data_IF_470257275169
#
_entry.id   IF_470257275169
#
_cell.length_a   1.000
_cell.length_b   1.000
_cell.length_c   1.000
_cell.angle_alpha   90.00
_cell.angle_beta   90.00
_cell.angle_gamma   90.00
#
_symmetry.space_group_name_H-M   'P 1'
#
loop_
_entity.id
_entity.type
_entity.pdbx_description
1 polymer ?
#
# COMPACT_ATOMS: atom_id res chain seq x y z
N UNK A 1 -8.04 -15.14 -6.71
CA UNK A 1 -7.87 -14.21 -6.11
C UNK A 1 -8.49 -13.76 -5.14
N UNK A 2 -7.74 -13.48 -3.86
CA UNK A 2 -7.81 -12.55 -2.58
C UNK A 2 -7.77 -11.44 -2.47
N UNK A 3 -8.63 -10.42 -2.06
CA UNK A 3 -8.85 -9.17 -2.14
C UNK A 3 -8.75 -8.94 -0.35
N UNK A 4 -7.77 -7.49 -0.07
CA UNK A 4 -7.77 -7.39 0.94
C UNK A 4 -8.27 -5.88 1.25
N UNK A 5 -8.17 -5.85 2.20
CA UNK A 5 -8.00 -4.30 3.44
C UNK A 5 -7.57 -3.96 4.74
N UNK A 6 -6.22 -3.25 4.77
CA UNK A 6 -5.92 -3.15 5.92
C UNK A 6 -6.49 -1.85 6.99
N UNK A 7 -6.63 -2.00 8.20
CA UNK A 7 -6.58 -0.86 8.83
C UNK A 7 -6.34 -1.09 10.48
N UNK A 8 -6.08 -0.08 11.18
CA UNK A 8 -5.68 0.17 12.45
C UNK A 8 -6.86 -0.26 13.25
N UNK A 9 -8.40 -0.09 12.78
CA UNK A 9 -9.51 -0.36 13.39
C UNK A 9 -9.91 -1.68 13.24
N UNK A 10 -9.81 -2.99 14.77
CA UNK A 10 -10.38 -3.96 14.95
C UNK A 10 -11.53 -4.60 14.19
N UNK A 11 -12.59 -3.53 14.82
CA UNK A 11 -13.72 -4.09 14.83
C UNK A 11 -14.82 -3.71 13.35
N UNK A 12 -14.35 -3.42 12.55
CA UNK A 12 -15.45 -3.22 11.34
C UNK A 12 -15.97 -4.46 10.83
N UNK A 13 -17.26 -4.61 11.16
CA UNK A 13 -18.16 -5.59 10.56
C UNK A 13 -18.49 -5.25 9.10
N UNK A 14 -18.87 -3.72 8.41
CA UNK A 14 -19.29 -3.83 7.47
C UNK A 14 -18.64 -2.78 6.84
N UNK A 15 -18.15 -2.25 5.66
CA UNK A 15 -17.31 -1.58 5.12
C UNK A 15 -18.74 -1.01 3.93
N UNK A 16 -18.94 0.36 4.56
CA UNK A 16 -19.63 2.01 3.80
C UNK A 16 -18.47 2.39 3.12
N UNK A 17 -19.38 2.17 1.46
CA UNK A 17 -18.55 3.62 0.59
C UNK A 17 -17.99 5.02 1.42
N UNK A 18 -17.22 5.10 1.14
CA UNK A 18 -16.73 6.54 1.97
C UNK A 18 -15.80 7.12 0.75
N UNK A 19 -16.08 8.54 0.48
CA UNK A 19 -14.85 9.31 -0.70
C UNK A 19 -13.60 9.65 0.16
N UNK A 20 -13.09 9.65 -0.42
CA UNK A 20 -11.04 10.06 -0.03
C UNK A 20 -11.49 11.28 0.90
N UNK A 21 -10.48 10.91 2.13
CA UNK A 21 -10.67 12.42 2.71
C UNK A 21 -10.08 13.75 2.57
N UNK A 22 -9.36 13.47 1.00
CA UNK A 22 -8.56 14.62 0.48
C UNK A 22 -8.25 13.62 -0.89
N UNK A 23 -9.34 14.74 -1.85
CA UNK A 23 -9.50 14.32 -3.32
C UNK A 23 -7.82 14.29 -4.10
N UNK A 24 -7.50 13.34 -4.69
CA UNK A 24 -6.49 13.36 -5.98
C UNK A 24 -6.77 14.25 -7.10
N UNK A 25 -5.95 14.57 -7.92
CA UNK A 25 -6.08 15.03 -9.39
C UNK A 25 -6.07 13.62 -10.02
N UNK A 26 -7.55 13.01 -10.63
CA UNK A 26 -7.68 12.07 -11.25
C UNK A 26 -7.26 12.42 -13.02
N UNK A 27 -7.34 11.96 -14.29
CA UNK A 27 -7.41 12.11 -15.30
C UNK A 27 -8.79 12.09 -15.47
N UNK A 28 -9.26 13.15 -16.41
CA UNK A 28 -10.78 13.12 -16.96
C UNK A 28 -11.46 11.65 -17.17
N UNK A 29 -12.39 11.32 -16.64
CA UNK A 29 -12.73 9.91 -16.54
C UNK A 29 -12.93 9.18 -15.41
N UNK A 30 -11.91 9.12 -14.71
CA UNK A 30 -11.30 8.65 -13.22
C UNK A 30 -11.81 9.54 -12.12
N UNK A 31 -12.25 10.70 -12.39
CA UNK A 31 -13.24 11.48 -11.24
C UNK A 31 -13.72 11.38 -9.78
N UNK A 32 -14.60 9.82 -10.64
CA UNK A 32 -15.60 9.38 -9.66
C UNK A 32 -14.94 8.47 -8.59
N UNK A 33 -13.53 8.14 -8.85
CA UNK A 33 -12.57 6.95 -7.38
C UNK A 33 -11.98 8.09 -6.66
N UNK A 34 -12.67 9.79 -6.57
CA UNK A 34 -12.92 10.19 -5.36
C UNK A 34 -13.98 10.62 -4.65
N UNK A 35 -14.99 10.08 -5.28
CA UNK A 35 -16.14 9.22 -4.56
C UNK A 35 -16.65 8.47 -3.76
N UNK A 36 -17.50 7.75 -2.85
CA UNK A 36 -17.91 6.98 -1.99
C UNK A 36 -17.46 5.52 -2.71
N UNK A 37 -16.28 4.67 -2.09
CA UNK A 37 -16.03 3.75 -2.54
C UNK A 37 -15.36 2.88 -1.39
N UNK A 38 -15.72 1.42 -1.30
CA UNK A 38 -14.73 0.38 -0.37
C UNK A 38 -13.31 0.30 -1.35
N UNK A 39 -12.51 0.35 -0.86
CA UNK A 39 -10.79 0.14 -1.37
C UNK A 39 -10.60 -1.36 -0.85
N UNK A 40 -10.13 -2.07 -2.01
CA UNK A 40 -9.51 -2.94 -1.54
C UNK A 40 -7.91 -3.25 -2.13
N UNK A 41 -7.09 -4.41 -1.98
CA UNK A 41 -5.71 -4.37 -2.78
C UNK A 41 -5.72 -5.94 -2.83
N UNK A 42 -5.21 -6.33 -3.59
CA UNK A 42 -4.81 -7.76 -4.28
C UNK A 42 -3.76 -8.14 -3.10
N UNK A 43 -4.12 -9.65 -2.97
CA UNK A 43 -2.42 -10.61 -2.55
C UNK A 43 -0.91 -10.48 -3.74
N UNK A 44 -0.85 -9.54 -4.39
CA UNK A 44 0.52 -9.27 -4.87
C UNK A 44 0.96 -8.07 -4.31
N UNK A 45 0.08 -7.04 -3.88
CA UNK A 45 0.16 -6.11 -3.57
C UNK A 45 0.16 -5.23 -2.51
N UNK A 46 -0.14 -6.53 -1.70
CA UNK A 46 -0.79 -6.15 0.14
C UNK A 46 0.16 -5.63 0.81
N UNK A 47 1.23 -5.97 0.42
CA UNK A 47 2.89 -5.24 0.61
C UNK A 47 2.83 -3.65 0.68
N UNK A 48 1.35 -2.82 0.34
CA UNK A 48 1.59 -1.43 0.49
C UNK A 48 1.06 -0.89 1.65
N UNK A 49 -0.21 -2.16 2.23
CA UNK A 49 -0.50 -1.73 3.35
C UNK A 49 0.02 -2.13 4.51
N UNK A 50 0.99 -3.19 4.86
CA UNK A 50 1.29 -3.47 6.21
C UNK A 50 1.73 -2.29 7.07
N UNK A 51 1.23 -1.59 7.19
CA UNK A 51 1.73 -0.77 7.61
C UNK A 51 0.78 -0.20 8.92
N UNK A 52 1.21 0.90 10.15
CA UNK A 52 -0.03 1.65 10.30
C UNK A 52 -0.42 2.40 9.57
N UNK A 53 -1.55 3.10 9.79
CA UNK A 53 -2.25 3.88 8.18
C UNK A 53 -1.69 5.41 8.30
N UNK A 54 -1.15 5.81 9.50
CA UNK A 54 -0.55 7.02 8.84
C UNK A 54 1.07 6.93 8.61
N UNK A 55 1.67 5.85 8.56
CA UNK A 55 3.18 5.76 8.39
C UNK A 55 3.36 6.28 6.73
N UNK A 56 4.13 7.25 6.38
CA UNK A 56 4.24 7.56 5.09
C UNK A 56 5.43 6.68 4.73
N UNK A 57 5.33 6.40 3.51
CA UNK A 57 5.87 5.19 2.44
C UNK A 57 5.98 5.15 0.97
N UNK A 58 7.46 5.16 0.84
CA UNK A 58 7.87 4.62 -0.93
C UNK A 58 8.26 3.15 -0.43
N UNK A 59 6.85 2.86 -1.88
CA UNK A 59 7.26 1.24 -2.78
C UNK A 59 7.90 1.27 -4.03
N UNK A 60 8.68 0.64 -4.09
CA UNK A 60 8.98 -0.02 -5.51
C UNK A 60 9.14 -1.06 -5.92
N UNK A 61 8.87 -1.31 -6.74
CA UNK A 61 8.86 -2.73 -7.74
C UNK A 61 8.85 -2.75 -9.58
N UNK A 62 9.43 -3.98 -9.94
CA UNK A 62 10.05 -3.47 -11.19
C UNK A 62 8.74 -3.86 -12.06
N UNK A 63 8.29 -3.40 -13.06
CA UNK A 63 7.10 -3.79 -13.86
C UNK A 63 7.60 -3.97 -15.71
N UNK A 64 6.82 -5.10 -16.29
CA UNK A 64 7.93 -5.33 -18.04
C UNK A 64 8.22 -4.64 -18.17
N UNK A 65 8.16 -2.97 -18.32
CA UNK A 65 9.08 -1.88 -18.54
C UNK A 65 10.28 -1.57 -18.04
N UNK A 66 10.40 -2.01 -17.16
CA UNK A 66 11.50 -1.79 -15.87
C UNK A 66 12.99 -2.57 -16.80
N UNK A 67 14.22 -2.56 -16.85
CA UNK A 67 14.91 -3.09 -17.27
C UNK A 67 15.77 -4.31 -16.48
N UNK A 68 16.46 -5.15 -16.42
CA UNK A 68 16.91 -5.65 -15.98
C UNK A 68 17.94 -5.59 -14.66
N UNK A 69 18.75 -4.62 -15.70
CA UNK A 69 20.11 -4.16 -14.97
C UNK A 69 19.33 -2.88 -13.41
N UNK A 70 18.45 -2.09 -14.33
CA UNK A 70 17.77 -1.88 -13.01
C UNK A 70 17.45 -2.35 -11.60
N UNK A 71 16.46 -3.16 -12.06
CA UNK A 71 15.85 -4.03 -11.67
C UNK A 71 16.94 -4.74 -10.37
N UNK A 72 17.47 -4.89 -10.83
CA UNK A 72 18.80 -5.62 -10.14
C UNK A 72 19.44 -4.69 -9.23
N UNK A 73 19.83 -3.74 -9.65
CA UNK A 73 20.58 -2.06 -8.97
C UNK A 73 19.46 -2.03 -7.93
N UNK A 74 18.07 -1.88 -7.80
CA UNK A 74 17.55 -1.37 -6.95
C UNK A 74 16.31 -2.40 -6.03
N UNK A 75 16.77 -3.28 -6.34
CA UNK A 75 15.53 -4.25 -5.93
C UNK A 75 16.52 -5.93 -5.26
N UNK A 76 17.22 -5.80 -5.99
CA UNK A 76 18.54 -7.45 -5.93
C UNK A 76 17.49 -8.61 -6.09
N UNK A 77 17.74 -9.30 -5.30
CA UNK A 77 16.67 -10.53 -4.81
C UNK A 77 15.56 -10.57 -4.66
N UNK A 78 15.18 -9.45 -4.44
CA UNK A 78 13.72 -9.03 -3.53
C UNK A 78 12.41 -8.66 -5.00
N UNK A 79 11.56 -9.08 -4.94
CA UNK A 79 10.61 -8.45 -5.52
C UNK A 79 9.62 -7.26 -5.61
N UNK A 80 10.37 -6.38 -4.14
CA UNK A 80 10.11 -5.39 -4.86
C UNK A 80 10.96 -4.73 -3.14
N UNK A 81 10.71 -3.76 -2.66
CA UNK A 81 10.89 -2.68 -1.65
C UNK A 81 10.53 -1.78 -1.24
N UNK A 82 9.96 -1.95 -0.03
CA UNK A 82 9.27 -0.58 0.85
C UNK A 82 10.36 0.29 2.16
N UNK A 83 10.12 1.99 1.73
CA UNK A 83 10.64 2.53 2.51
C UNK A 83 10.41 3.48 3.31
N UNK A 84 10.76 3.08 5.12
CA UNK A 84 9.59 4.19 5.93
C UNK A 84 11.34 4.82 6.50
N UNK A 85 10.82 6.04 6.92
CA UNK A 85 11.80 6.44 8.07
C UNK A 85 11.95 5.90 9.34
N UNK A 86 13.11 6.58 10.17
CA UNK A 86 13.71 5.24 10.99
C UNK A 86 12.41 5.28 12.34
N UNK A 87 11.75 6.49 12.83
CA UNK A 87 11.07 6.59 14.12
C UNK A 87 10.04 5.49 13.80
N UNK A 88 9.36 5.19 12.02
CA UNK A 88 8.26 4.09 12.16
C UNK A 88 8.59 3.07 12.41
N UNK A 89 9.64 2.54 12.67
CA UNK A 89 10.69 0.90 12.81
C UNK A 89 9.93 0.24 14.07
N UNK A 90 10.02 0.99 14.61
CA UNK A 90 9.63 1.05 16.60
C UNK A 90 8.19 0.89 16.22
N UNK A 91 7.21 1.58 15.69
CA UNK A 91 5.95 1.65 15.28
C UNK A 91 5.54 -0.31 14.41
N UNK A 92 6.47 -0.16 13.08
CA UNK A 92 6.18 -1.28 12.76
C UNK A 92 6.34 -2.46 13.79
N UNK A 93 7.13 -2.76 14.75
CA UNK A 93 7.73 -3.54 15.13
C UNK A 93 6.73 -3.74 16.62
N UNK A 94 6.28 -2.60 17.05
CA UNK A 94 5.34 -2.59 18.27
C UNK A 94 3.48 -3.14 18.05
N UNK A 95 2.84 -2.30 16.92
CA UNK A 95 1.71 -1.78 16.54
C UNK A 95 1.06 -3.27 16.11
N UNK A 96 -0.29 -2.98 16.19
CA UNK A 96 -1.27 -3.82 15.48
C UNK A 96 -1.96 -3.46 14.29
N UNK A 97 -1.92 -4.06 13.20
CA UNK A 97 -2.80 -3.87 12.59
C UNK A 97 -3.92 -4.81 12.05
N UNK A 98 -4.98 -4.63 11.30
CA UNK A 98 -6.20 -5.87 11.05
C UNK A 98 -6.55 -6.08 9.12
N UNK A 99 -5.83 -7.19 8.99
CA UNK A 99 -5.79 -7.39 7.84
C UNK A 99 -7.58 -8.04 7.38
N UNK A 100 -8.20 -7.76 6.58
CA UNK A 100 -9.66 -7.87 5.90
C UNK A 100 -9.72 -8.14 4.76
N UNK A 101 -10.36 -9.53 4.57
CA UNK A 101 -10.69 -10.42 3.63
C UNK A 101 -11.87 -10.26 3.09
N UNK A 102 -11.53 -9.89 1.66
CA UNK A 102 -13.03 -9.21 0.79
C UNK A 102 -13.50 -10.19 0.08
N UNK A 103 -14.80 -10.11 -0.35
CA UNK A 103 -15.47 -11.06 -1.61
C UNK A 103 -15.40 -10.57 -2.38
N UNK A 104 -14.53 -11.08 -3.66
CA UNK A 104 -13.83 -10.23 -5.14
C UNK A 104 -14.73 -10.48 -6.11
N UNK A 105 -15.90 -10.82 -6.14
CA UNK A 105 -17.59 -10.52 -6.85
C UNK A 105 -17.86 -9.32 -6.58
N UNK A 106 -17.43 -8.68 -5.62
CA UNK A 106 -18.19 -7.62 -5.82
C UNK A 106 -17.24 -6.58 -5.84
N UNK A 107 -16.38 -6.26 -6.27
CA UNK A 107 -15.38 -5.15 -6.42
C UNK A 107 -14.87 -5.17 -8.33
N UNK A 108 -14.52 -4.15 -8.58
CA UNK A 108 -14.07 -4.01 -9.82
C UNK A 108 -12.51 -3.53 -9.90
N UNK A 109 -11.47 -4.11 -10.79
CA UNK A 109 -10.46 -4.10 -10.84
C UNK A 109 -10.16 -2.43 -11.21
N UNK A 110 -9.18 -1.75 -11.12
CA UNK A 110 -8.85 -0.38 -11.34
C UNK A 110 -7.62 -0.65 -12.59
N UNK A 111 -6.95 -1.52 -12.61
CA UNK A 111 -5.64 -2.32 -13.08
C UNK A 111 -4.79 -1.26 -13.08
N UNK A 112 -4.52 -0.74 -11.84
CA UNK A 112 -3.81 0.32 -11.07
C UNK A 112 -3.00 0.11 -9.70
N UNK A 113 -2.09 -0.56 -9.81
CA UNK A 113 -0.89 -1.27 -9.23
C UNK A 113 -1.87 -1.97 -7.96
N UNK A 114 -2.93 -3.37 -8.35
CA UNK A 114 -3.32 -4.11 -7.66
C UNK A 114 -4.40 -3.61 -6.67
N UNK A 115 -4.76 -2.44 -7.16
CA UNK A 115 -6.60 -1.53 -6.47
C UNK A 115 -7.63 -2.03 -6.99
N UNK A 116 -8.34 -2.25 -6.03
CA UNK A 116 -9.85 -2.61 -6.45
C UNK A 116 -10.93 -1.93 -5.13
N UNK A 117 -12.30 -1.54 -6.57
CA UNK A 117 -13.19 -0.51 -5.35
C UNK A 117 -14.68 -1.45 -6.20
N UNK A 118 -15.18 -1.35 -4.39
CA UNK A 118 -16.77 -1.35 -4.78
C UNK A 118 -17.13 -0.50 -4.70
N UNK A 119 -19.03 -0.22 -5.23
CA UNK A 119 -19.31 0.61 -4.91
C UNK A 119 -20.55 0.80 -3.92
N UNK A 120 -20.23 -1.31 -3.45
CA UNK A 120 -21.65 -1.54 -2.47
C UNK A 120 -20.90 -1.33 -1.13
N UNK A 121 -21.85 -1.52 0.01
CA UNK A 121 -21.31 -2.03 1.04
C UNK A 121 -20.99 -3.28 1.15
N UNK A 122 -19.77 -3.97 1.66
CA UNK A 122 -18.91 -5.22 1.79
C UNK A 122 -19.08 -5.36 3.29
N UNK A 123 -19.50 -6.93 3.61
CA UNK A 123 -18.88 -7.60 4.71
C UNK A 123 -17.85 -8.12 4.46
N UNK A 124 -16.91 -8.21 5.12
CA UNK A 124 -15.62 -8.80 5.00
C UNK A 124 -15.57 -10.01 5.81
N UNK A 125 -15.06 -11.23 4.81
CA UNK A 125 -14.95 -12.76 5.35
C UNK A 125 -14.17 -13.14 5.99
N UNK A 126 -12.92 -12.57 6.24
CA UNK A 126 -12.41 -13.32 7.35
C UNK A 126 -11.93 -11.89 7.97
N UNK A 127 -11.18 -11.77 9.48
CA UNK A 127 -10.28 -10.67 10.00
C UNK A 127 -9.08 -11.19 10.23
N UNK A 128 -7.87 -10.91 10.01
CA UNK A 128 -6.31 -11.59 10.65
C UNK A 128 -5.74 -10.00 11.72
N UNK A 129 -5.26 -10.26 12.73
CA UNK A 129 -4.79 -9.53 13.32
C UNK A 129 -3.06 -9.85 12.66
N UNK A 130 -2.62 -8.50 12.65
CA UNK A 130 -1.13 -8.59 11.83
C UNK A 130 0.24 -7.89 12.82
N UNK A 131 0.77 -8.41 13.37
CA UNK A 131 1.92 -8.19 14.69
C UNK A 131 3.09 -8.22 13.93
N UNK A 132 4.15 -7.41 14.29
CA UNK A 132 6.04 -7.52 14.19
C UNK A 132 5.66 -7.22 12.58
N UNK A 133 4.95 -6.41 12.21
CA UNK A 133 4.66 -5.89 10.73
C UNK A 133 6.00 -5.85 9.70
N UNK A 134 7.09 -5.51 10.61
CA UNK A 134 8.05 -5.23 10.59
C UNK A 134 9.13 -6.47 9.67
N UNK A 135 8.09 -8.06 10.25
CA UNK A 135 8.75 -9.17 9.70
C UNK A 135 7.69 -9.60 8.44
N UNK A 136 6.80 -9.27 8.20
CA UNK A 136 5.83 -9.42 7.13
C UNK A 136 6.28 -9.49 5.76
N UNK A 137 6.90 -8.34 5.37
CA UNK A 137 7.45 -8.27 4.26
C UNK A 137 8.64 -9.31 3.83
N UNK A 138 9.55 -9.76 4.64
CA UNK A 138 10.53 -10.80 3.94
C UNK A 138 9.85 -12.09 3.61
N UNK A 139 8.56 -12.50 4.08
CA UNK A 139 7.20 -13.31 4.03
C UNK A 139 6.90 -13.49 2.12
N UNK A 140 6.94 -12.19 1.93
CA UNK A 140 6.39 -11.95 0.60
C UNK A 140 7.34 -10.90 -0.29
N UNK A 141 8.92 -11.76 0.27
CA UNK A 141 9.92 -11.53 -1.07
C UNK A 141 10.23 -9.69 -0.47
N UNK A 142 9.55 -8.93 -0.26
CA UNK A 142 9.91 -7.97 -0.15
C UNK A 142 10.66 -7.13 0.96
N UNK A 143 11.72 -6.26 0.40
CA UNK A 143 12.45 -5.63 1.65
C UNK A 143 12.40 -4.72 2.04
N UNK A 144 12.39 -4.51 3.57
CA UNK A 144 12.47 -3.29 4.30
C UNK A 144 13.34 -2.56 4.50
N UNK A 145 13.24 -1.03 3.72
CA UNK A 145 14.49 -0.54 3.73
C UNK A 145 13.90 0.71 4.71
N UNK A 146 14.83 0.47 5.84
CA UNK A 146 14.91 2.03 7.05
C UNK A 146 15.88 3.17 6.40
N UNK A 147 15.25 4.30 6.27
CA UNK A 147 15.94 5.49 6.06
C UNK A 147 15.88 6.67 7.00
N UNK A 148 16.69 7.47 7.05
CA UNK A 148 16.59 8.76 7.77
C UNK A 148 15.64 9.72 7.44
N UNK A 149 15.61 9.67 6.25
CA UNK A 149 14.74 10.82 5.40
C UNK A 149 14.21 10.09 4.48
N UNK A 150 12.97 10.18 4.08
CA UNK A 150 12.23 9.92 2.38
C UNK A 150 12.67 10.98 1.93
N UNK A 151 13.16 12.20 1.97
CA UNK A 151 12.95 13.07 1.08
C UNK A 151 14.16 13.01 -0.07
N UNK A 152 15.11 12.38 0.06
CA UNK A 152 15.64 11.73 -0.83
C UNK A 152 15.67 11.22 -2.08
N UNK A 153 14.34 10.00 -1.94
CA UNK A 153 13.82 8.75 -2.52
C UNK A 153 13.43 9.80 -3.78
N UNK A 154 12.73 11.22 -4.07
CA UNK A 154 12.03 11.73 -5.38
C UNK A 154 12.58 11.28 -6.10
N UNK A 155 14.11 10.95 -6.21
CA UNK A 155 15.01 10.43 -7.73
C UNK A 155 14.25 9.02 -8.02
N UNK A 156 13.53 8.39 -7.48
CA UNK A 156 13.23 7.27 -7.88
C UNK A 156 12.19 7.32 -8.98
N UNK A 157 11.31 8.41 -8.86
CA UNK A 157 10.48 8.79 -9.77
C UNK A 157 10.94 9.29 -11.38
N UNK A 158 12.64 9.00 -11.53
CA UNK A 158 13.17 9.40 -12.71
C UNK A 158 13.54 7.95 -12.76
N UNK A 159 13.31 6.80 -12.11
CA UNK A 159 13.77 5.13 -13.14
C UNK A 159 12.69 4.59 -13.49
N UNK A 160 12.73 3.77 -14.40
CA UNK A 160 11.80 2.66 -15.16
C UNK A 160 10.89 2.03 -13.58
N UNK A 161 11.10 1.95 -12.31
CA UNK A 161 10.42 1.15 -11.24
C UNK A 161 8.91 1.55 -11.33
N UNK A 162 8.23 0.68 -10.40
CA UNK A 162 6.92 1.38 -10.46
C UNK A 162 7.52 2.28 -9.43
N UNK A 163 6.74 3.32 -8.61
CA UNK A 163 6.80 3.83 -7.70
C UNK A 163 5.87 4.63 -6.88
N UNK A 164 5.29 3.50 -5.84
CA UNK A 164 4.06 4.04 -4.99
C UNK A 164 4.27 4.78 -4.08
N UNK A 165 3.79 6.21 -3.30
CA UNK A 165 4.04 7.23 -2.50
C UNK A 165 2.53 6.72 -1.82
N UNK A 166 2.44 6.80 -0.43
CA UNK A 166 1.36 6.82 0.17
C UNK A 166 1.83 7.51 1.76
N UNK A 167 1.10 8.57 2.02
CA UNK A 167 0.87 9.85 2.77
C UNK A 167 2.03 10.28 3.40
N UNK A 168 2.95 10.82 2.88
CA UNK A 168 4.00 11.56 2.59
C UNK A 168 4.20 12.83 3.02
N UNK A 169 2.98 13.51 2.88
CA UNK A 169 3.12 14.59 3.80
C UNK A 169 2.93 14.29 5.08
N UNK A 170 2.98 13.67 6.04
CA UNK A 170 3.06 12.46 7.27
C UNK A 170 5.06 12.24 7.37
N UNK A 171 5.49 12.67 6.58
CA UNK A 171 6.86 12.03 6.38
C UNK A 171 7.93 13.57 7.22
N UNK A 172 8.50 13.26 7.76
CA UNK A 172 9.66 14.46 8.36
C UNK A 172 9.94 15.86 7.90
N UNK A 173 10.34 15.47 6.90
CA UNK A 173 10.74 16.73 5.82
C UNK A 173 10.42 16.70 4.42
N UNK A 174 9.29 16.26 4.30
CA UNK A 174 8.51 16.12 3.13
C UNK A 174 7.42 17.90 2.50
N UNK A 175 8.53 18.50 1.74
CA UNK A 175 8.21 19.49 0.94
C UNK A 175 7.48 19.08 -0.40
#
# INVERSE_FOLDING_TARGET
MRLFHFSDDPDIAVFEPRPVRVPSMRPASQEWLNGPLVWAIDGEHDFMYLFPRDCPRILIWATPETPETERRQWLRDFRAAAYVERHWLERLEAETIHRYEMPAEDFEDLADAGMWVSRRRVVPMERIAMVRLDREFALRCVELRVVDSLRPLKSLWNTRLHVSSIRLRNATDWD
#
